data_IF_010813221242
#
_entry.id   IF_010813221242
#
_cell.length_a   1.000
_cell.length_b   1.000
_cell.length_c   1.000
_cell.angle_alpha   90.00
_cell.angle_beta   90.00
_cell.angle_gamma   90.00
#
_symmetry.space_group_name_H-M   'P 1'
#
loop_
_entity.id
_entity.type
_entity.pdbx_description
1 polymer ?
#
# COMPACT_ATOMS: atom_id res chain seq x y z
N UNK A 1 -20.73 -19.04 -8.25
CA UNK A 1 -19.93 -19.89 -7.49
C UNK A 1 -18.12 -18.91 -7.41
N UNK A 2 -17.72 -18.65 -5.93
CA UNK A 2 -16.31 -18.20 -6.18
C UNK A 2 -15.35 -19.14 -6.55
N UNK A 3 -14.65 -19.24 -7.00
CA UNK A 3 -13.24 -19.77 -7.31
C UNK A 3 -12.38 -20.55 -5.77
N UNK A 4 -12.14 -21.93 -5.12
CA UNK A 4 -11.81 -22.10 -3.77
C UNK A 4 -10.54 -22.29 -4.75
N UNK A 5 -9.65 -21.58 -4.22
CA UNK A 5 -7.88 -21.50 -4.66
C UNK A 5 -7.05 -22.56 -3.49
N UNK A 6 -7.83 -22.87 -2.51
CA UNK A 6 -7.38 -23.65 -1.28
C UNK A 6 -5.75 -22.95 -1.15
N UNK A 7 -6.15 -21.53 -0.77
CA UNK A 7 -5.05 -20.35 -0.36
C UNK A 7 -5.54 -19.74 1.29
N UNK A 8 -4.55 -19.86 2.02
CA UNK A 8 -4.83 -18.79 3.34
C UNK A 8 -5.27 -17.80 3.20
N UNK A 9 -6.16 -17.28 3.51
CA UNK A 9 -6.71 -15.79 3.88
C UNK A 9 -6.53 -15.11 4.96
N UNK A 10 -6.70 -13.65 4.91
CA UNK A 10 -6.79 -13.09 6.00
C UNK A 10 -7.35 -13.06 7.05
N UNK A 11 -8.04 -13.44 6.49
CA UNK A 11 -9.64 -13.59 7.87
C UNK A 11 -9.05 -14.78 8.53
N UNK A 12 -8.40 -15.18 8.06
CA UNK A 12 -8.03 -16.99 8.85
C UNK A 12 -6.86 -16.71 9.48
N UNK A 13 -5.84 -15.77 9.70
CA UNK A 13 -4.27 -15.67 10.63
C UNK A 13 -4.74 -14.76 11.31
N UNK A 14 -3.93 -14.95 12.83
CA UNK A 14 -4.13 -14.02 13.62
C UNK A 14 -3.27 -12.86 13.61
N UNK A 15 -3.05 -11.40 13.56
CA UNK A 15 -2.67 -10.36 13.22
C UNK A 15 -2.54 -9.42 14.75
N UNK A 16 -2.88 -10.00 15.82
CA UNK A 16 -2.95 -9.30 16.63
C UNK A 16 -1.46 -9.19 17.63
N UNK A 17 -0.98 -8.07 17.89
CA UNK A 17 0.13 -7.90 18.39
C UNK A 17 1.15 -7.65 17.07
N UNK A 18 1.31 -8.59 16.14
CA UNK A 18 1.88 -8.56 14.98
C UNK A 18 2.72 -7.46 14.08
N UNK A 19 4.09 -7.80 13.70
CA UNK A 19 3.96 -7.10 12.83
C UNK A 19 3.76 -7.52 11.26
N UNK A 20 2.51 -6.49 10.52
CA UNK A 20 1.92 -7.30 9.06
C UNK A 20 2.66 -6.37 8.02
N UNK A 21 3.27 -7.38 6.96
CA UNK A 21 3.78 -7.40 5.74
C UNK A 21 2.68 -7.06 4.75
N UNK A 22 2.34 -6.68 4.20
CA UNK A 22 1.21 -6.65 2.56
C UNK A 22 1.78 -5.62 1.81
N UNK A 23 2.17 -6.68 0.41
CA UNK A 23 2.30 -6.24 -0.99
C UNK A 23 0.75 -6.09 -1.46
N UNK A 24 1.07 -4.62 -1.52
CA UNK A 24 -0.11 -3.68 -1.85
C UNK A 24 0.07 -3.74 -3.68
N UNK A 25 -1.02 -3.28 -4.73
CA UNK A 25 -0.74 -2.28 -5.94
C UNK A 25 -1.01 -1.02 -5.56
N UNK A 26 -0.03 -0.29 -5.74
CA UNK A 26 -0.17 0.81 -5.91
C UNK A 26 0.71 1.70 -6.79
N UNK A 27 0.26 0.89 -8.24
CA UNK A 27 0.62 1.48 -9.33
C UNK A 27 -0.28 2.17 -10.08
N UNK A 28 -0.45 3.69 -9.76
CA UNK A 28 -1.29 4.78 -10.23
C UNK A 28 -0.79 5.35 -10.96
N UNK A 29 -1.72 5.58 -11.83
CA UNK A 29 -1.38 7.12 -12.93
C UNK A 29 -1.06 8.10 -12.16
N UNK A 30 -0.47 8.99 -12.49
CA UNK A 30 -0.14 10.04 -12.18
C UNK A 30 -0.17 11.14 -12.93
N UNK A 31 -0.79 12.66 -12.88
CA UNK A 31 -0.68 13.30 -13.92
C UNK A 31 0.95 13.52 -14.78
N UNK A 32 0.37 13.88 -15.94
CA UNK A 32 1.69 14.08 -16.70
C UNK A 32 2.50 15.21 -16.45
N UNK A 33 1.49 16.44 -16.48
CA UNK A 33 2.69 17.53 -16.17
C UNK A 33 3.35 17.83 -15.03
N UNK A 34 2.58 17.13 -13.66
CA UNK A 34 2.90 17.19 -12.37
C UNK A 34 2.89 15.63 -11.63
N UNK A 35 4.23 14.67 -11.83
CA UNK A 35 4.18 13.26 -11.34
C UNK A 35 3.42 13.15 -9.75
N UNK A 36 3.38 14.31 -8.99
CA UNK A 36 3.46 14.14 -7.27
C UNK A 36 1.30 14.39 -7.74
N UNK A 37 0.78 14.73 -8.48
CA UNK A 37 -0.72 14.54 -8.50
C UNK A 37 -1.26 13.33 -8.82
N UNK A 38 -1.80 12.35 -8.13
CA UNK A 38 -2.47 11.06 -8.87
C UNK A 38 -3.92 11.16 -9.02
N UNK A 39 -3.90 10.93 -10.37
CA UNK A 39 -5.12 11.01 -11.51
C UNK A 39 -6.53 10.34 -11.35
N UNK A 40 -5.89 9.27 -10.49
CA UNK A 40 -6.77 8.00 -10.08
C UNK A 40 -6.77 7.07 -8.74
N UNK A 41 -7.42 7.18 -7.65
CA UNK A 41 -7.12 6.54 -6.49
C UNK A 41 -7.65 5.10 -6.27
N UNK A 42 -8.39 4.56 -7.53
CA UNK A 42 -8.78 3.05 -7.18
C UNK A 42 -8.28 2.21 -6.58
N UNK A 43 -7.01 2.21 -7.10
CA UNK A 43 -5.91 1.03 -6.78
C UNK A 43 -5.46 1.21 -5.04
N UNK A 44 -5.18 2.77 -4.29
CA UNK A 44 -5.33 2.80 -2.97
C UNK A 44 -6.33 2.28 -2.38
N UNK A 45 -7.74 3.19 -3.06
CA UNK A 45 -8.89 2.50 -2.35
C UNK A 45 -9.01 0.70 -2.12
N UNK A 46 -8.65 0.04 -3.05
CA UNK A 46 -8.80 -1.07 -2.99
C UNK A 46 -7.77 -1.75 -1.53
N UNK A 47 -7.10 -1.29 -1.63
CA UNK A 47 -6.76 -2.10 -0.23
C UNK A 47 -6.91 -1.52 1.19
N UNK A 48 -7.22 -0.33 0.65
CA UNK A 48 -8.37 -0.13 2.33
C UNK A 48 -8.51 -1.18 3.15
N UNK A 49 -9.35 -1.73 3.11
CA UNK A 49 -10.27 -2.93 3.43
C UNK A 49 -9.27 -3.89 4.05
N UNK A 50 -8.06 -4.44 3.41
CA UNK A 50 -7.00 -5.30 4.21
C UNK A 50 -5.95 -4.54 4.96
N UNK A 51 -6.06 -3.02 4.71
CA UNK A 51 -5.01 -2.38 5.82
C UNK A 51 -5.87 -1.91 7.05
N UNK A 52 -7.49 -1.76 6.54
CA UNK A 52 -8.10 -1.32 8.02
C UNK A 52 -8.68 -2.46 8.82
N UNK A 53 -8.27 -3.96 8.56
CA UNK A 53 -9.00 -5.00 8.74
C UNK A 53 -7.62 -5.35 9.92
N UNK A 54 -6.14 -5.40 9.46
CA UNK A 54 -5.29 -5.37 10.36
C UNK A 54 -5.20 -4.47 11.37
N UNK A 55 -5.10 -3.00 11.33
CA UNK A 55 -5.27 -1.82 12.30
C UNK A 55 -6.28 -2.47 13.55
N UNK A 56 -7.93 -2.60 12.68
CA UNK A 56 -8.84 -2.89 14.00
C UNK A 56 -8.79 -3.81 14.56
N UNK A 57 -8.08 -5.13 14.01
CA UNK A 57 -7.42 -6.43 14.51
C UNK A 57 -6.75 -5.96 15.83
N UNK A 58 -6.20 -5.12 15.83
CA UNK A 58 -4.72 -4.68 16.72
C UNK A 58 -3.23 -5.19 16.30
N UNK A 59 -3.18 -5.32 14.88
CA UNK A 59 -1.78 -5.37 14.19
C UNK A 59 -0.75 -4.35 15.20
N UNK A 60 0.62 -5.07 15.46
CA UNK A 60 1.31 -3.70 16.05
C UNK A 60 2.09 -2.81 15.23
N UNK A 61 1.89 -3.27 14.33
CA UNK A 61 2.55 -2.41 12.99
C UNK A 61 2.04 -3.03 11.12
N UNK A 62 1.56 -1.88 10.41
CA UNK A 62 1.00 -2.59 9.04
C UNK A 62 2.69 -1.73 8.36
N UNK A 63 3.58 -2.65 7.24
CA UNK A 63 4.08 -2.09 6.76
C UNK A 63 3.60 -2.63 5.36
N UNK A 64 3.65 -1.51 4.37
CA UNK A 64 3.06 -1.22 3.19
C UNK A 64 4.10 -1.48 1.86
N UNK A 65 4.35 -2.34 0.74
CA UNK A 65 5.05 -1.97 -0.12
C UNK A 65 4.65 -2.20 -1.45
N UNK A 66 5.18 -1.51 -1.98
CA UNK A 66 4.35 -1.83 -3.95
C UNK A 66 5.40 -1.46 -4.59
N UNK A 67 5.08 -0.95 -5.96
CA UNK A 67 6.24 -0.26 -7.27
C UNK A 67 5.08 0.63 -8.25
N UNK A 68 5.83 1.35 -8.48
CA UNK A 68 5.22 2.11 -9.29
C UNK A 68 5.97 2.39 -10.83
N UNK A 69 5.68 2.48 -11.96
CA UNK A 69 6.15 2.40 -12.89
C UNK A 69 6.95 1.11 -13.51
N UNK A 70 8.12 1.90 -14.06
CA UNK A 70 8.89 0.66 -14.42
C UNK A 70 10.67 1.83 -14.17
N UNK A 71 11.03 1.60 -12.65
CA UNK A 71 12.08 1.97 -12.19
C UNK A 71 13.52 1.39 -12.86
N UNK A 72 13.54 0.21 -13.05
CA UNK A 72 14.17 -0.62 -13.78
C UNK A 72 15.42 -1.04 -12.32
N UNK A 73 15.32 -1.02 -11.98
CA UNK A 73 16.66 -1.46 -11.25
C UNK A 73 16.94 0.08 -10.30
N UNK A 74 16.61 1.14 -10.51
CA UNK A 74 17.41 2.54 -10.47
C UNK A 74 16.35 3.40 -9.63
N UNK A 75 16.75 4.29 -8.39
CA UNK A 75 16.49 5.09 -8.07
C UNK A 75 15.87 6.08 -8.66
N UNK A 76 14.57 5.98 -9.35
CA UNK A 76 14.19 7.46 -10.37
C UNK A 76 13.06 8.01 -9.22
N UNK A 77 13.20 9.54 -9.63
CA UNK A 77 12.44 10.38 -8.52
C UNK A 77 11.13 10.34 -9.14
N UNK A 78 10.77 10.71 -10.07
CA UNK A 78 9.29 10.39 -10.89
C UNK A 78 8.67 9.48 -10.43
N UNK A 79 9.06 7.98 -10.47
CA UNK A 79 8.52 6.88 -9.94
C UNK A 79 8.60 6.67 -7.67
N UNK A 80 8.61 7.37 -7.01
CA UNK A 80 8.73 7.79 -5.93
C UNK A 80 7.24 7.04 -5.89
N UNK A 81 7.16 6.52 -4.12
CA UNK A 81 5.62 6.65 -3.98
C UNK A 81 5.47 7.54 -2.61
N UNK A 82 6.07 8.93 -2.92
CA UNK A 82 5.74 9.65 -1.69
C UNK A 82 4.25 10.30 -1.74
N UNK A 83 4.01 10.41 -3.23
CA UNK A 83 2.57 11.18 -3.56
C UNK A 83 1.64 10.00 -2.83
N UNK A 84 1.60 8.74 -3.31
CA UNK A 84 0.92 7.72 -2.90
C UNK A 84 0.59 7.45 -1.36
N UNK A 85 1.50 7.97 -0.62
CA UNK A 85 2.01 7.89 0.82
C UNK A 85 1.04 8.90 1.34
N UNK A 86 1.19 10.29 0.43
CA UNK A 86 -0.05 11.48 1.54
C UNK A 86 -1.65 10.96 1.01
N UNK A 87 -1.46 10.50 -0.14
CA UNK A 87 -2.97 10.28 -0.83
C UNK A 87 -3.75 9.09 0.20
N UNK A 88 -2.75 8.05 0.50
CA UNK A 88 -3.62 6.81 1.16
C UNK A 88 -3.50 7.52 2.91
N UNK A 89 -2.47 8.75 3.34
CA UNK A 89 -2.78 9.06 4.76
C UNK A 89 -4.40 10.22 4.65
N UNK A 90 -4.41 10.36 3.55
CA UNK A 90 -5.89 11.27 3.73
C UNK A 90 -7.12 10.58 3.78
N UNK A 91 -7.07 9.41 3.36
CA UNK A 91 -7.97 7.94 2.87
C UNK A 91 -8.17 7.36 3.66
N UNK A 92 -6.93 7.15 4.61
CA UNK A 92 -7.24 6.24 6.30
C UNK A 92 -7.03 7.07 7.07
N UNK A 93 -7.60 8.38 7.29
CA UNK A 93 -7.35 9.45 8.13
C UNK A 93 -6.35 8.98 9.95
N UNK A 94 -5.13 8.46 9.14
CA UNK A 94 -4.51 8.00 10.00
C UNK A 94 -3.05 8.47 9.54
N UNK A 95 -2.08 8.74 10.38
CA UNK A 95 -0.94 9.48 9.92
C UNK A 95 0.06 7.91 9.11
N UNK A 96 0.57 8.76 8.00
CA UNK A 96 1.43 7.14 7.35
C UNK A 96 3.06 7.89 7.31
N UNK A 97 3.70 6.83 7.39
CA UNK A 97 5.11 7.20 7.58
C UNK A 97 5.55 6.53 6.00
N UNK A 98 6.33 7.38 5.33
CA UNK A 98 7.03 7.03 3.84
C UNK A 98 8.70 7.06 4.34
N UNK A 99 8.88 5.71 3.98
CA UNK A 99 10.84 5.59 4.15
C UNK A 99 11.23 5.61 2.95
N UNK A 100 12.16 6.20 2.44
CA UNK A 100 12.98 6.29 1.30
C UNK A 100 13.88 5.04 1.01
N UNK A 101 14.09 4.24 1.58
CA UNK A 101 14.08 2.80 1.10
C UNK A 101 13.51 1.75 1.88
N UNK A 102 13.12 0.50 1.08
CA UNK A 102 12.49 -0.79 1.35
C UNK A 102 13.35 -1.95 2.25
N UNK A 103 14.90 -1.89 2.41
CA UNK A 103 15.47 -2.71 2.85
C UNK A 103 16.64 -1.45 3.65
N UNK A 104 17.57 -2.34 4.47
CA UNK A 104 18.62 -1.67 5.32
C UNK A 104 19.07 -2.65 5.99
#
# INVERSE_FOLDING_TARGET
MALNLNKLKLDSVDVAGKRVFIRVDFNVPQDKADPTIITNTARIEGALPSIKYCLEKGAKSVVLASHLGRPDGNVVPKFTLAPVAKALEKLIEKPVTFLTDCCG
#
